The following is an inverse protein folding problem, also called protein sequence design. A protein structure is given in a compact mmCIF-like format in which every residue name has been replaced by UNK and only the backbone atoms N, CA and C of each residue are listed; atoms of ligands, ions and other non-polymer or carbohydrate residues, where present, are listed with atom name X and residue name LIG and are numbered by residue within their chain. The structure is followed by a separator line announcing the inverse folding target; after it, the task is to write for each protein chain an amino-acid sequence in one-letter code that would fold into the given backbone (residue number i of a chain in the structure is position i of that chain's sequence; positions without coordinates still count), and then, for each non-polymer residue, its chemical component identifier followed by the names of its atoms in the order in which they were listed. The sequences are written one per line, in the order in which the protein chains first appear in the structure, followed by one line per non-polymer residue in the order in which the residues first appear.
data_IF_594214308761
#
_entry.id   IF_594214308761
#
_cell.length_a   1.000
_cell.length_b   1.000
_cell.length_c   1.000
_cell.angle_alpha   90.00
_cell.angle_beta   90.00
_cell.angle_gamma   90.00
#
_symmetry.space_group_name_H-M   'P 1'
#
loop_
_entity.id
_entity.type
_entity.pdbx_description
1 polymer ?
#
# COMPACT_ATOMS: atom_id res chain seq x y z
N UNK A 1 13.45 23.83 -36.39
CA UNK A 1 13.03 23.41 -37.58
C UNK A 1 12.33 22.39 -37.24
N UNK A 2 12.46 21.50 -36.88
CA UNK A 2 11.41 20.31 -36.87
C UNK A 2 9.99 20.47 -35.27
N UNK A 3 10.57 21.61 -34.23
CA UNK A 3 9.55 21.31 -33.45
C UNK A 3 8.43 23.09 -33.50
N UNK A 4 8.99 23.61 -35.08
CA UNK A 4 7.97 24.58 -35.31
C UNK A 4 6.83 24.08 -36.12
N UNK A 5 6.78 22.36 -36.60
CA UNK A 5 5.93 22.07 -37.09
C UNK A 5 4.64 21.49 -35.79
N UNK A 6 5.16 21.42 -35.31
CA UNK A 6 4.40 21.06 -33.51
C UNK A 6 3.59 21.28 -32.62
N UNK A 7 3.80 22.91 -32.96
CA UNK A 7 3.02 23.83 -32.64
C UNK A 7 1.57 23.55 -32.49
N UNK A 8 1.15 23.83 -33.38
CA UNK A 8 -0.18 23.80 -34.28
C UNK A 8 -0.94 22.37 -33.42
N UNK A 9 -0.22 21.62 -34.07
CA UNK A 9 -0.96 20.38 -33.11
C UNK A 9 -1.36 20.13 -31.68
N UNK A 10 -0.14 20.67 -31.00
CA UNK A 10 -0.06 20.59 -29.66
C UNK A 10 -1.04 21.96 -28.88
N UNK A 11 -1.66 23.44 -29.55
CA UNK A 11 -2.55 24.24 -29.36
C UNK A 11 -3.51 23.39 -29.48
N UNK A 12 -4.04 22.48 -30.90
CA UNK A 12 -5.37 21.88 -31.24
C UNK A 12 -5.78 20.99 -29.83
N UNK A 13 -4.48 20.00 -29.98
CA UNK A 13 -4.52 19.43 -28.67
C UNK A 13 -5.38 19.87 -27.58
N UNK A 14 -4.74 20.70 -26.94
CA UNK A 14 -4.72 21.87 -25.81
C UNK A 14 -6.59 22.52 -25.57
N UNK A 15 -6.33 22.86 -27.28
CA UNK A 15 -8.10 23.34 -26.96
C UNK A 15 -9.18 22.40 -27.29
N UNK A 16 -8.84 21.06 -27.69
CA UNK A 16 -9.34 19.95 -28.00
C UNK A 16 -10.02 19.60 -26.19
N UNK A 17 -8.56 19.57 -25.22
CA UNK A 17 -8.65 18.77 -24.08
C UNK A 17 -9.63 20.03 -23.16
N UNK A 18 -9.42 21.44 -23.44
CA UNK A 18 -10.46 22.20 -22.50
C UNK A 18 -11.85 22.11 -23.52
N UNK A 19 -12.05 22.01 -24.54
CA UNK A 19 -12.97 21.64 -25.07
C UNK A 19 -14.13 20.37 -24.43
N UNK A 20 -13.86 19.61 -24.33
CA UNK A 20 -13.87 18.13 -23.40
C UNK A 20 -13.66 18.08 -21.94
N UNK A 21 -13.75 18.61 -21.15
CA UNK A 21 -13.05 17.88 -19.78
C UNK A 21 -13.61 16.74 -19.34
N UNK A 22 -14.77 16.51 -19.64
CA UNK A 22 -15.68 15.16 -19.72
C UNK A 22 -15.08 13.94 -20.36
N UNK A 23 -15.26 14.23 -21.28
CA UNK A 23 -14.15 13.30 -22.32
C UNK A 23 -12.76 12.68 -21.82
N UNK A 24 -11.99 13.72 -20.86
CA UNK A 24 -10.75 13.25 -20.36
C UNK A 24 -10.85 12.80 -19.51
N UNK A 25 -12.27 13.06 -18.66
CA UNK A 25 -12.10 12.39 -16.97
C UNK A 25 -12.58 11.14 -17.42
N UNK A 26 -13.61 10.75 -18.45
CA UNK A 26 -13.61 8.97 -18.88
C UNK A 26 -12.84 8.72 -19.29
N UNK A 27 -11.69 9.35 -19.66
CA UNK A 27 -10.26 8.34 -20.56
C UNK A 27 -9.21 8.28 -19.07
N UNK A 28 -9.07 9.44 -18.22
CA UNK A 28 -8.33 8.84 -17.13
C UNK A 28 -9.33 8.50 -16.19
N UNK A 29 -10.41 7.74 -16.47
CA UNK A 29 -11.50 6.76 -15.50
C UNK A 29 -11.22 5.49 -15.81
N UNK A 30 -11.17 5.14 -17.28
CA UNK A 30 -10.92 3.62 -18.24
C UNK A 30 -9.45 3.67 -18.06
N UNK A 31 -8.49 4.47 -18.00
CA UNK A 31 -7.36 4.50 -17.99
C UNK A 31 -7.29 4.04 -16.05
N UNK A 32 -7.23 4.04 -15.83
CA UNK A 32 -6.99 4.08 -14.00
C UNK A 32 -7.78 2.54 -13.53
N UNK A 33 -9.09 2.28 -14.69
CA UNK A 33 -9.97 0.92 -14.42
C UNK A 33 -8.77 0.07 -15.09
N UNK A 34 -8.38 0.12 -16.50
CA UNK A 34 -7.62 -0.74 -17.48
C UNK A 34 -6.17 -0.63 -16.43
N UNK A 35 -5.48 0.17 -15.93
CA UNK A 35 -4.51 0.06 -14.88
C UNK A 35 -5.04 -1.20 -13.67
N UNK A 36 -6.31 -0.86 -13.14
CA UNK A 36 -6.57 -1.86 -12.32
C UNK A 36 -6.65 -3.22 -12.71
N UNK A 37 -7.21 -3.41 -13.80
CA UNK A 37 -7.26 -4.69 -14.60
C UNK A 37 -5.98 -5.38 -15.03
N UNK A 38 -4.85 -4.42 -15.45
CA UNK A 38 -3.67 -4.94 -16.06
C UNK A 38 -3.10 -5.58 -14.94
N UNK A 39 -2.73 -4.92 -13.96
CA UNK A 39 -2.14 -5.12 -12.62
C UNK A 39 -2.32 -6.89 -12.59
N UNK A 40 -3.17 -7.08 -12.86
CA UNK A 40 -2.95 -8.83 -12.73
C UNK A 40 -2.73 -9.53 -13.79
N UNK A 41 -2.34 -8.67 -14.65
CA UNK A 41 -1.57 -9.10 -16.13
C UNK A 41 -0.22 -9.23 -15.67
N UNK A 42 0.39 -9.40 -14.88
CA UNK A 42 1.71 -9.28 -14.26
C UNK A 42 2.77 -8.28 -13.87
N UNK A 43 3.81 -8.68 -13.09
CA UNK A 43 4.28 -8.07 -12.50
C UNK A 43 5.47 -7.21 -13.23
N UNK A 44 5.93 -7.22 -14.50
CA UNK A 44 6.36 -6.55 -15.83
C UNK A 44 5.32 -4.91 -15.97
N UNK A 45 4.33 -5.34 -16.23
CA UNK A 45 3.11 -4.70 -16.76
C UNK A 45 3.01 -3.48 -15.18
N UNK A 46 2.61 -3.53 -13.80
CA UNK A 46 2.80 -2.69 -12.81
C UNK A 46 4.15 -1.93 -12.36
N UNK A 47 5.01 -2.66 -12.66
CA UNK A 47 6.86 -2.11 -12.31
C UNK A 47 6.48 -1.15 -13.37
N UNK A 48 6.33 -1.35 -14.91
CA UNK A 48 6.24 -0.24 -15.88
C UNK A 48 5.48 1.15 -15.37
N UNK A 49 4.62 1.06 -15.40
CA UNK A 49 3.09 1.58 -14.70
C UNK A 49 3.72 2.31 -13.40
N UNK A 50 4.35 1.72 -12.66
CA UNK A 50 4.89 2.65 -11.40
C UNK A 50 5.55 3.85 -11.89
N UNK A 51 6.60 2.80 -12.36
CA UNK A 51 7.85 3.89 -12.99
C UNK A 51 7.30 5.06 -13.64
N UNK A 52 6.76 5.48 -14.33
CA UNK A 52 5.35 6.22 -15.25
C UNK A 52 4.78 7.08 -14.32
N UNK A 53 4.23 6.57 -13.31
CA UNK A 53 3.63 7.51 -12.41
C UNK A 53 4.54 7.83 -11.66
N UNK A 54 5.88 7.43 -10.93
CA UNK A 54 6.99 8.36 -10.28
C UNK A 54 7.35 9.02 -11.21
N UNK A 55 7.68 8.78 -12.66
CA UNK A 55 7.82 10.34 -13.55
C UNK A 55 6.80 11.50 -13.20
N UNK A 56 5.50 10.73 -13.35
CA UNK A 56 4.75 11.60 -13.58
C UNK A 56 4.93 12.83 -12.08
N UNK A 57 5.03 12.28 -11.05
CA UNK A 57 5.13 13.14 -9.55
C UNK A 57 6.42 13.24 -9.37
N UNK A 58 7.57 13.05 -10.24
CA UNK A 58 8.83 14.13 -10.03
C UNK A 58 8.74 15.33 -10.81
N UNK A 59 7.99 15.18 -12.30
CA UNK A 59 7.67 15.97 -12.69
C UNK A 59 6.51 17.37 -12.14
N UNK A 60 5.95 16.88 -11.57
CA UNK A 60 4.52 17.76 -10.60
C UNK A 60 5.34 18.55 -9.91
N UNK A 61 6.63 17.63 -9.16
CA UNK A 61 7.05 18.32 -8.19
C UNK A 61 8.14 19.36 -8.42
N UNK A 62 8.22 19.57 -10.19
CA UNK A 62 9.40 19.83 -10.20
C UNK A 62 7.91 21.02 -11.60
N UNK A 63 7.03 21.46 -10.92
CA UNK A 63 5.87 22.22 -11.75
C UNK A 63 6.39 23.80 -12.43
N UNK A 64 7.16 24.22 -11.80
CA UNK A 64 7.88 25.80 -12.61
C UNK A 64 9.12 25.12 -13.48
N UNK A 65 9.91 24.19 -13.62
CA UNK A 65 10.72 23.54 -14.89
C UNK A 65 10.22 23.23 -15.53
N UNK A 66 8.70 22.25 -15.43
CA UNK A 66 7.84 21.91 -16.96
C UNK A 66 7.58 22.88 -17.68
N UNK A 67 7.20 23.51 -16.38
CA UNK A 67 5.98 25.05 -17.49
C UNK A 67 7.55 25.75 -18.53
N UNK A 68 8.59 25.70 -17.71
CA UNK A 68 9.71 26.25 -18.55
C UNK A 68 10.11 25.68 -19.55
N UNK A 69 10.06 24.22 -19.14
CA UNK A 69 10.73 23.03 -20.52
C UNK A 69 9.99 22.75 -21.55
N UNK A 70 8.05 22.94 -21.35
CA UNK A 70 7.45 22.80 -22.68
C UNK A 70 7.67 24.34 -23.08
N UNK A 71 7.09 25.45 -22.49
CA UNK A 71 7.54 26.59 -23.05
C UNK A 71 9.26 26.81 -24.17
N UNK A 72 9.92 26.55 -23.91
CA UNK A 72 11.34 26.08 -24.69
C UNK A 72 10.73 25.29 -25.54
N UNK A 73 10.54 24.01 -25.22
CA UNK A 73 10.39 23.33 -26.19
C UNK A 73 9.32 23.08 -27.29
N UNK A 74 8.25 23.43 -27.14
CA UNK A 74 7.11 23.68 -28.10
C UNK A 74 6.76 24.87 -27.91
N UNK A 75 7.42 26.18 -27.42
CA UNK A 75 6.84 27.85 -27.50
C UNK A 75 5.55 27.75 -27.06
N UNK A 76 4.82 27.18 -26.08
CA UNK A 76 3.65 26.94 -25.57
C UNK A 76 3.67 27.20 -24.43
N UNK A 77 2.93 28.56 -23.51
CA UNK A 77 2.22 28.77 -22.19
C UNK A 77 1.66 27.55 -22.02
N UNK A 78 1.49 26.75 -20.73
CA UNK A 78 0.51 25.72 -20.13
C UNK A 78 -0.34 26.42 -19.07
N UNK A 79 -1.91 26.82 -19.80
CA UNK A 79 -2.89 27.71 -19.29
C UNK A 79 -2.92 26.90 -18.01
N UNK A 80 -3.09 27.53 -16.64
CA UNK A 80 -3.49 27.10 -15.61
C UNK A 80 -4.65 26.18 -15.47
N UNK A 81 -5.75 26.41 -16.39
CA UNK A 81 -7.04 25.03 -16.01
C UNK A 81 -6.42 23.72 -16.51
N UNK A 82 -5.48 23.63 -17.30
CA UNK A 82 -4.51 22.52 -18.10
C UNK A 82 -3.70 22.14 -16.95
N UNK A 83 -3.16 22.84 -15.94
CA UNK A 83 -2.51 22.42 -15.46
C UNK A 83 -2.95 21.57 -13.61
N UNK A 84 -4.13 22.26 -13.84
CA UNK A 84 -4.87 22.08 -12.10
C UNK A 84 -5.01 20.13 -12.89
N UNK A 85 -6.08 20.15 -14.34
CA UNK A 85 -6.24 18.65 -14.92
C UNK A 85 -5.48 18.12 -14.93
N UNK A 86 -3.95 18.78 -15.43
CA UNK A 86 -2.78 17.25 -15.14
C UNK A 86 -2.30 16.82 -13.87
N UNK A 87 -2.99 18.10 -12.81
CA UNK A 87 -2.54 17.52 -11.30
C UNK A 87 -3.88 16.47 -11.21
N UNK A 88 -4.49 16.69 -10.93
CA UNK A 88 -5.67 15.85 -10.69
C UNK A 88 -5.59 14.83 -11.43
N UNK A 89 -5.44 14.38 -12.56
CA UNK A 89 -4.92 13.12 -13.48
C UNK A 89 -4.20 12.48 -13.00
N UNK A 90 -3.12 13.10 -12.36
CA UNK A 90 -2.03 12.39 -11.86
C UNK A 90 -2.43 11.78 -10.13
N UNK A 91 -2.92 12.75 -9.71
CA UNK A 91 -3.81 11.71 -8.19
C UNK A 91 -4.58 10.59 -8.79
N UNK A 92 -5.57 11.13 -9.83
CA UNK A 92 -6.20 10.12 -9.82
C UNK A 92 -5.69 8.70 -10.34
N UNK A 93 -4.52 8.73 -11.63
CA UNK A 93 -4.42 7.34 -11.95
C UNK A 93 -3.48 7.18 -10.71
N UNK A 94 -2.91 7.79 -10.19
CA UNK A 94 -2.09 7.14 -8.67
C UNK A 94 -2.65 6.36 -8.14
N UNK A 95 -4.04 7.02 -7.36
CA UNK A 95 -5.33 6.34 -6.42
C UNK A 95 -6.08 5.19 -7.25
N UNK A 96 -5.84 5.07 -8.35
CA UNK A 96 -6.46 3.93 -9.22
C UNK A 96 -5.44 2.35 -9.60
N UNK A 97 -4.19 2.97 -9.80
CA UNK A 97 -3.38 1.91 -9.47
C UNK A 97 -3.05 1.66 -8.77
N UNK A 98 -2.93 2.26 -7.30
CA UNK A 98 -2.59 1.84 -5.60
C UNK A 98 -3.56 1.09 -5.07
N UNK A 99 -4.78 1.72 -5.29
CA UNK A 99 -6.18 0.93 -4.84
C UNK A 99 -6.36 -0.81 -4.63
N UNK A 100 -6.32 -1.44 -5.66
CA UNK A 100 -6.29 -2.28 -5.97
C UNK A 100 -5.38 -3.11 -4.82
N UNK A 101 -4.08 -2.54 -5.26
CA UNK A 101 -2.93 -3.42 -4.24
C UNK A 101 -2.81 -3.49 -2.88
N UNK A 102 -3.73 -2.30 -2.38
CA UNK A 102 -4.01 -1.94 -1.27
C UNK A 102 -5.41 -2.66 -0.68
N UNK A 103 -6.38 -2.65 -1.61
CA UNK A 103 -8.09 -3.61 -0.99
C UNK A 103 -7.34 -4.81 -0.96
N UNK A 104 -6.86 -5.63 -1.99
CA UNK A 104 -6.01 -6.87 -1.59
C UNK A 104 -5.33 -7.69 -0.61
N UNK A 105 -4.65 -6.59 0.04
CA UNK A 105 -3.85 -6.67 0.54
C UNK A 105 -4.39 -6.26 2.38
N UNK A 106 -5.22 -5.65 2.17
CA UNK A 106 -5.80 -5.02 3.36
C UNK A 106 -6.47 -6.14 4.38
N UNK A 107 -6.09 -6.70 5.61
CA UNK A 107 -6.18 -7.41 6.58
C UNK A 107 -7.45 -6.35 7.06
N UNK A 108 -9.19 -6.47 6.93
CA UNK A 108 -10.46 -5.49 6.84
C UNK A 108 -10.87 -5.80 8.31
N UNK A 109 -10.17 -6.82 9.21
CA UNK A 109 -10.40 -6.66 10.61
C UNK A 109 -9.42 -5.82 11.68
N UNK A 110 -8.65 -5.18 10.64
CA UNK A 110 -7.56 -4.58 11.40
C UNK A 110 -7.85 -2.97 11.55
N UNK A 111 -6.50 -1.85 11.92
CA UNK A 111 -6.51 -0.88 11.56
C UNK A 111 -6.22 -0.69 9.73
N UNK A 112 -5.74 -1.12 9.61
CA UNK A 112 -5.71 -1.16 7.93
C UNK A 112 -6.72 -0.82 6.90
N UNK A 113 -8.31 -0.88 7.78
CA UNK A 113 -9.27 -0.95 6.95
C UNK A 113 -9.08 0.92 6.99
N UNK A 114 -8.84 1.50 8.03
CA UNK A 114 -8.64 3.09 7.65
C UNK A 114 -8.22 3.25 6.70
N UNK A 115 -7.15 3.06 6.38
CA UNK A 115 -5.94 3.54 5.78
C UNK A 115 -6.86 3.28 4.29
N UNK A 116 -6.99 2.08 4.24
CA UNK A 116 -7.54 1.61 2.63
C UNK A 116 -8.97 2.38 2.03
N UNK A 117 -9.71 2.70 3.34
CA UNK A 117 -10.83 3.17 3.08
C UNK A 117 -10.27 5.14 2.89
N UNK A 118 -9.72 5.06 3.89
CA UNK A 118 -9.29 6.84 3.17
C UNK A 118 -8.69 6.75 2.36
N UNK A 119 -8.20 5.71 1.45
CA UNK A 119 -7.37 5.87 -0.03
C UNK A 119 -8.88 5.95 -0.94
N UNK A 120 -9.70 5.25 -0.60
CA UNK A 120 -10.61 5.02 -1.51
C UNK A 120 -11.87 5.97 -1.55
N UNK A 121 -11.89 7.28 -0.48
CA UNK A 121 -12.26 7.85 0.03
C UNK A 121 -11.71 9.06 -0.89
N UNK A 122 -10.05 9.07 -0.81
CA UNK A 122 -9.05 9.92 -2.12
C UNK A 122 -9.17 9.83 -3.26
N UNK A 123 -9.81 8.41 -3.64
CA UNK A 123 -9.98 7.81 -5.00
C UNK A 123 -11.20 8.99 -5.85
N UNK A 124 -12.25 8.31 -5.32
CA UNK A 124 -13.40 9.03 -5.25
C UNK A 124 -13.78 10.92 -5.68
N UNK A 125 -13.14 11.15 -4.57
CA UNK A 125 -12.63 12.78 -4.20
C UNK A 125 -12.17 13.07 -6.01
N UNK A 126 -11.42 12.02 -6.13
CA UNK A 126 -10.06 12.41 -7.64
C UNK A 126 -10.90 12.37 -8.73
N UNK A 127 -12.21 11.65 -8.85
CA UNK A 127 -12.74 11.98 -10.24
C UNK A 127 -14.13 12.64 -10.23
N UNK A 128 -14.32 13.58 -8.76
CA UNK A 128 -15.25 14.00 -8.24
C UNK A 128 -15.04 15.23 -8.66
N UNK A 129 -15.04 15.94 -9.88
CA UNK A 129 -14.63 17.53 -10.11
C UNK A 129 -15.09 18.73 -9.55
N UNK A 130 -16.03 18.91 -8.93
CA UNK A 130 -16.48 20.12 -8.28
C UNK A 130 -16.09 19.57 -6.26
N UNK A 131 -15.77 18.78 -5.93
CA UNK A 131 -15.13 18.08 -4.78
C UNK A 131 -13.81 18.23 -5.05
N UNK A 132 -13.21 17.84 -6.21
CA UNK A 132 -11.84 17.97 -6.19
C UNK A 132 -11.45 19.70 -6.58
N UNK A 133 -11.86 20.23 -7.08
CA UNK A 133 -11.59 21.46 -7.85
C UNK A 133 -12.20 23.02 -7.40
N UNK A 134 -13.35 22.38 -6.59
CA UNK A 134 -13.67 23.68 -5.79
C UNK A 134 -13.83 23.67 -4.28
N UNK A 135 -13.84 22.38 -3.86
CA UNK A 135 -13.32 22.40 -2.35
C UNK A 135 -12.05 21.96 -1.98
N UNK A 136 -11.65 20.81 -2.43
CA UNK A 136 -10.01 20.43 -2.05
C UNK A 136 -8.95 21.05 -2.42
N UNK A 137 -8.89 21.80 -3.63
CA UNK A 137 -7.88 22.47 -4.29
C UNK A 137 -7.83 23.92 -4.09
N UNK A 138 -9.40 24.32 -3.21
CA UNK A 138 -9.55 25.85 -2.99
C UNK A 138 -8.62 25.87 -1.88
N UNK A 139 -8.43 24.52 -0.53
CA UNK A 139 -7.99 24.90 0.41
C UNK A 139 -6.62 23.97 0.97
N UNK A 140 -5.29 25.56 0.67
CA UNK A 140 -4.20 24.82 0.89
C UNK A 140 -3.49 23.57 1.46
N UNK A 141 -3.94 23.49 2.51
CA UNK A 141 -3.49 22.58 3.42
C UNK A 141 -4.40 20.94 3.15
N UNK A 142 -5.16 21.05 2.90
CA UNK A 142 -5.97 20.29 2.58
C UNK A 142 -5.48 19.32 0.99
N UNK A 143 -5.59 20.32 0.28
CA UNK A 143 -4.45 20.32 -0.83
C UNK A 143 -3.70 19.21 -0.81
N UNK A 144 -2.70 20.01 0.06
CA UNK A 144 -1.30 19.23 0.51
C UNK A 144 -1.27 18.71 1.46
N UNK A 145 -2.07 17.86 2.38
CA UNK A 145 -2.45 16.83 2.53
C UNK A 145 -3.06 15.71 1.44
N UNK A 146 -3.51 15.79 0.79
CA UNK A 146 -4.29 14.88 0.01
C UNK A 146 -2.93 14.83 -0.80
N UNK A 147 -2.78 15.43 -1.41
CA UNK A 147 -1.18 15.25 -2.05
C UNK A 147 0.15 14.30 -1.68
N UNK A 148 -0.01 14.52 -0.36
CA UNK A 148 1.12 13.89 0.54
C UNK A 148 0.94 12.38 0.80
N UNK A 149 -0.83 12.66 0.59
CA UNK A 149 -1.05 10.58 1.10
C UNK A 149 -1.16 10.54 -0.59
N UNK A 150 -1.84 10.74 -1.08
CA UNK A 150 -1.41 10.24 -2.62
C UNK A 150 0.13 9.82 -2.97
N UNK A 151 1.45 10.81 -3.07
CA UNK A 151 2.44 10.38 -3.16
C UNK A 151 2.82 9.25 -2.15
N UNK A 152 2.47 9.31 -0.77
CA UNK A 152 3.26 8.14 0.23
C UNK A 152 2.27 6.89 -0.33
N UNK A 153 1.07 6.96 -0.45
CA UNK A 153 0.43 5.63 -1.38
C UNK A 153 1.30 5.07 -2.33
N UNK A 154 1.19 5.81 -3.31
CA UNK A 154 2.87 5.63 -4.70
C UNK A 154 3.69 5.09 -4.15
N UNK A 155 4.21 5.51 -3.31
CA UNK A 155 5.86 5.11 -2.87
C UNK A 155 5.70 4.05 -2.33
N UNK A 156 4.82 3.53 -1.40
CA UNK A 156 4.45 2.08 -0.87
C UNK A 156 3.90 1.08 -1.81
N UNK A 157 3.55 1.71 -2.77
CA UNK A 157 3.23 0.48 -3.81
C UNK A 157 4.38 0.15 -4.61
N UNK A 158 5.11 1.13 -5.30
CA UNK A 158 6.01 1.32 -6.42
C UNK A 158 7.39 0.92 -5.92
N UNK A 159 7.91 1.52 -4.69
CA UNK A 159 9.34 1.21 -4.31
C UNK A 159 9.70 -0.53 -4.14
N UNK A 160 8.38 -1.57 -3.53
CA UNK A 160 9.28 -2.56 -3.81
C UNK A 160 9.21 -3.27 -4.95
N UNK A 161 8.26 -2.62 -6.24
CA UNK A 161 8.18 -3.09 -7.31
C UNK A 161 9.75 -2.55 -7.95
N UNK A 162 10.26 -1.12 -8.03
CA UNK A 162 11.20 -0.74 -8.52
C UNK A 162 12.66 -1.62 -8.18
N UNK A 163 12.81 -1.14 -6.84
CA UNK A 163 13.97 -0.69 -6.26
C UNK A 163 13.86 -2.56 -5.30
N UNK A 164 13.41 -3.46 -5.70
CA UNK A 164 12.95 -4.66 -5.09
C UNK A 164 13.40 -4.87 -3.01
N UNK A 165 12.97 -3.36 -2.12
CA UNK A 165 13.34 -3.12 -1.19
C UNK A 165 12.26 -4.08 -0.55
N UNK A 166 12.23 -4.08 1.00
CA UNK A 166 11.24 -4.79 1.72
C UNK A 166 10.34 -3.74 2.04
N UNK A 167 9.46 -4.16 2.51
CA UNK A 167 8.22 -3.45 2.95
C UNK A 167 8.31 -2.51 4.14
N UNK A 168 9.29 -3.36 5.55
CA UNK A 168 10.06 -2.07 6.31
C UNK A 168 10.88 -0.94 5.56
N UNK A 169 11.67 -1.03 4.85
CA UNK A 169 12.65 -0.28 3.78
C UNK A 169 11.27 1.04 3.17
N UNK A 170 10.57 0.32 2.29
CA UNK A 170 9.82 1.04 1.33
C UNK A 170 8.92 2.09 2.27
N UNK A 171 8.59 1.50 3.27
CA UNK A 171 7.73 2.33 4.33
C UNK A 171 8.31 3.64 4.64
N UNK A 172 9.79 3.86 5.26
CA UNK A 172 10.83 4.16 6.19
C UNK A 172 11.31 5.51 4.90
N UNK A 173 11.47 4.91 3.63
CA UNK A 173 11.77 6.08 2.60
C UNK A 173 10.20 6.78 1.75
N UNK A 174 9.22 6.07 1.78
CA UNK A 174 8.19 6.73 1.96
C UNK A 174 7.61 7.77 2.60
N UNK A 175 7.89 7.39 3.91
CA UNK A 175 7.72 8.36 5.06
C UNK A 175 8.09 9.86 5.10
N UNK A 176 9.68 9.51 4.83
CA UNK A 176 10.56 10.15 4.94
C UNK A 176 10.10 11.02 3.23
N UNK A 177 10.82 11.13 2.65
CA UNK A 177 9.73 11.61 1.12
C UNK A 177 8.60 12.17 1.75
N UNK A 178 7.50 11.97 1.57
CA UNK A 178 6.38 12.51 2.18
C UNK A 178 6.37 13.84 3.07
N UNK A 179 7.18 13.46 4.36
CA UNK A 179 7.49 14.51 5.47
C UNK A 179 8.51 15.67 5.00
N UNK A 180 9.57 15.42 4.03
CA UNK A 180 10.51 16.53 3.58
C UNK A 180 9.67 16.85 2.25
N UNK A 181 9.53 16.85 1.56
CA UNK A 181 8.30 17.05 0.37
C UNK A 181 7.18 17.91 1.08
N UNK A 182 6.45 18.00 2.24
CA UNK A 182 5.45 18.26 2.35
C UNK A 182 6.56 19.39 3.53
N UNK A 183 7.62 19.70 3.79
CA UNK A 183 8.38 20.80 4.75
C UNK A 183 8.48 21.33 3.85
N UNK A 184 8.92 21.24 2.75
CA UNK A 184 9.85 21.93 1.44
C UNK A 184 8.52 22.75 0.70
N UNK A 185 7.55 22.18 0.70
CA UNK A 185 6.15 22.58 -0.17
C UNK A 185 5.74 23.90 1.02
N UNK A 186 5.45 23.44 2.73
CA UNK A 186 5.19 24.23 3.54
C UNK A 186 6.35 25.51 3.86
N UNK A 187 7.63 25.28 3.37
CA UNK A 187 8.60 26.50 3.77
C UNK A 187 8.46 27.73 2.69
N UNK A 188 7.68 27.69 1.62
CA UNK A 188 7.15 28.70 0.92
C UNK A 188 6.28 29.61 0.94
N UNK A 189 5.24 28.89 2.14
CA UNK A 189 4.36 29.44 2.77
C UNK A 189 4.57 31.04 4.05
N UNK A 190 5.47 30.35 4.51
CA UNK A 190 6.58 31.14 5.73
C UNK A 190 7.45 31.96 5.16
N UNK A 191 7.64 32.36 4.01
CA UNK A 191 8.82 33.08 3.22
C UNK A 191 8.33 34.35 4.04
N UNK A 192 9.45 35.04 4.62
CA UNK A 192 9.60 36.55 4.97
C UNK A 192 8.46 36.05 6.56
N UNK A 193 8.11 35.64 7.52
CA UNK A 193 7.86 35.23 8.57
C UNK A 193 9.26 34.92 9.71
N UNK A 194 8.35 35.56 11.37
CA UNK A 194 9.14 35.60 11.98
C UNK A 194 9.54 33.46 11.99
N UNK A 195 11.18 33.48 12.75
CA UNK A 195 11.86 32.46 12.52
C UNK A 195 11.09 31.16 13.56
N UNK A 196 10.03 31.82 14.39
CA UNK A 196 9.51 30.56 15.39
C UNK A 196 8.08 30.16 15.08
N UNK A 197 7.65 30.55 13.76
CA UNK A 197 6.79 30.41 13.00
C UNK A 197 7.55 28.95 12.37
N UNK A 198 8.58 29.31 11.67
CA UNK A 198 9.66 28.08 10.73
C UNK A 198 10.14 26.80 11.85
N UNK A 199 10.13 27.58 12.83
CA UNK A 199 10.79 26.03 14.02
C UNK A 199 9.07 24.99 14.37
N UNK A 200 8.02 25.92 14.24
CA UNK A 200 6.49 25.71 14.94
C UNK A 200 6.43 24.71 13.50
N UNK A 201 6.30 25.04 12.74
CA UNK A 201 6.01 23.84 11.50
C UNK A 201 7.10 22.70 11.11
N UNK A 202 8.40 22.89 11.89
CA UNK A 202 9.49 21.87 11.79
C UNK A 202 9.05 20.72 12.51
N UNK A 203 8.56 21.51 13.75
CA UNK A 203 8.25 20.64 15.04
C UNK A 203 6.38 20.09 14.76
N UNK A 204 5.91 20.78 14.11
CA UNK A 204 4.60 19.82 13.43
C UNK A 204 4.65 19.35 12.35
N UNK A 205 5.59 19.12 11.42
CA UNK A 205 6.02 17.98 10.65
C UNK A 205 7.00 16.62 11.26
N UNK A 206 7.36 17.26 12.20
CA UNK A 206 8.44 16.11 12.58
C UNK A 206 7.46 15.77 14.24
N UNK A 207 5.94 15.83 14.36
CA UNK A 207 4.94 15.15 14.82
C UNK A 207 3.96 14.15 13.47
N UNK A 208 3.79 14.77 12.78
CA UNK A 208 3.10 14.28 12.20
C UNK A 208 3.93 13.35 11.54
N UNK A 209 5.09 13.18 10.95
CA UNK A 209 5.96 12.07 10.35
C UNK A 209 6.23 11.19 11.93
N UNK A 210 6.06 11.28 13.12
CA UNK A 210 5.85 10.66 14.18
C UNK A 210 4.76 9.95 14.51
N UNK A 211 3.87 10.82 14.08
CA UNK A 211 2.66 10.03 13.94
C UNK A 211 2.23 8.86 12.62
N UNK A 212 2.88 9.92 11.86
CA UNK A 212 2.89 8.30 10.59
C UNK A 212 4.03 7.15 11.12
N UNK A 213 4.67 7.20 12.07
CA UNK A 213 6.02 6.13 11.95
C UNK A 213 5.26 5.24 13.20
N UNK A 214 4.09 5.86 13.93
CA UNK A 214 3.29 4.78 15.31
C UNK A 214 2.02 4.51 14.80
N UNK A 215 1.71 4.68 13.72
CA UNK A 215 0.62 4.22 12.82
C UNK A 215 0.84 3.60 11.58
N UNK A 216 2.45 3.04 11.94
CA UNK A 216 2.77 2.13 10.49
C UNK A 216 1.97 0.99 10.31
N UNK A 217 1.71 0.18 11.47
CA UNK A 217 0.71 -1.02 11.50
C UNK A 217 -0.29 -1.17 10.80
N UNK A 218 -1.17 0.44 11.06
CA UNK A 218 -2.58 0.30 10.29
C UNK A 218 -2.06 0.82 8.83
N UNK A 219 -1.02 0.45 7.96
CA UNK A 219 -0.71 0.90 6.65
C UNK A 219 -0.90 -0.78 6.15
N UNK A 220 -1.17 -1.32 5.19
CA UNK A 220 -1.24 -2.95 4.30
C UNK A 220 0.41 -2.75 3.87
N UNK A 221 0.77 -3.77 3.52
CA UNK A 221 1.56 -4.03 2.65
C UNK A 221 1.77 -4.18 1.24
N UNK A 222 1.58 -3.38 0.89
CA UNK A 222 0.95 -3.15 -0.66
C UNK A 222 1.61 -4.20 -1.57
N UNK A 223 2.18 -5.06 -1.60
CA UNK A 223 2.91 -5.97 -2.60
C UNK A 223 2.57 -7.30 -2.03
N UNK A 224 2.45 -7.45 -0.64
CA UNK A 224 2.51 -9.05 -0.20
C UNK A 224 1.07 -9.23 0.32
N UNK A 225 0.55 -10.13 -0.15
CA UNK A 225 -0.83 -11.36 0.09
C UNK A 225 -0.79 -12.65 0.09
N UNK A 226 -1.63 -12.98 1.14
CA UNK A 226 -2.07 -14.52 0.59
C UNK A 226 -2.69 -15.49 -0.26
N UNK A 227 -2.02 -16.01 -0.87
CA UNK A 227 -2.43 -17.35 -2.05
C UNK A 227 -2.89 -18.53 -1.36
N UNK A 228 -2.38 -18.76 -0.68
CA UNK A 228 -3.08 -20.62 0.21
C UNK A 228 -2.86 -20.12 1.78
N UNK A 229 -3.78 -20.60 2.33
CA UNK A 229 -3.26 -20.65 4.11
C UNK A 229 -3.82 -21.93 4.28
N UNK A 230 -3.16 -22.48 5.38
CA UNK A 230 -3.86 -23.79 5.99
C UNK A 230 -3.37 -23.79 7.45
N UNK A 231 -4.33 -24.10 8.38
CA UNK A 231 -3.90 -24.70 10.03
C UNK A 231 -4.39 -26.43 9.62
N UNK A 232 -3.41 -26.97 9.62
CA UNK A 232 -3.78 -28.35 9.77
C UNK A 232 -3.10 -29.35 10.43
N UNK A 233 -3.09 -30.52 11.40
CA UNK A 233 -2.26 -31.53 11.59
C UNK A 233 -1.23 -32.92 11.09
N UNK A 234 -1.80 -32.33 9.77
CA UNK A 234 -0.97 -33.26 8.68
C UNK A 234 -0.15 -32.11 7.56
N UNK A 235 1.33 -32.61 7.22
CA UNK A 235 2.09 -31.80 6.19
C UNK A 235 3.00 -32.63 5.71
N UNK A 236 2.53 -32.49 4.50
CA UNK A 236 3.80 -33.26 3.73
C UNK A 236 5.22 -32.75 3.37
N UNK A 237 6.06 -33.14 3.73
CA UNK A 237 7.30 -32.61 4.25
C UNK A 237 8.13 -32.93 2.66
N UNK A 238 8.05 -33.79 2.29
CA UNK A 238 8.37 -33.88 0.78
C UNK A 238 8.27 -32.88 -0.65
N UNK A 239 6.57 -32.73 -0.32
CA UNK A 239 5.88 -31.67 -1.37
C UNK A 239 5.57 -30.36 -1.00
N UNK A 240 6.27 -30.58 0.53
CA UNK A 240 6.01 -28.89 1.09
C UNK A 240 4.94 -28.59 0.59
N UNK A 241 3.58 -29.55 0.96
CA UNK A 241 2.16 -28.72 1.42
C UNK A 241 1.42 -29.36 2.34
N UNK A 242 0.51 -28.33 2.96
CA UNK A 242 -0.10 -28.60 4.07
C UNK A 242 -1.18 -29.47 3.27
N UNK A 243 -1.78 -30.69 4.60
CA UNK A 243 -3.01 -31.33 4.30
C UNK A 243 -4.83 -30.34 4.74
N UNK A 244 -5.27 -30.88 4.66
CA UNK A 244 -6.95 -30.45 4.89
C UNK A 244 -6.80 -29.30 5.94
N UNK A 245 -7.47 -28.07 5.61
CA UNK A 245 -7.37 -27.06 6.93
C UNK A 245 -8.27 -27.71 7.81
N UNK A 246 -8.27 -27.30 9.36
CA UNK A 246 -8.81 -27.65 10.55
C UNK A 246 -9.34 -26.45 10.85
N UNK A 247 -10.87 -26.18 10.94
CA UNK A 247 -11.45 -24.47 11.98
C UNK A 247 -11.63 -25.17 13.14
N UNK A 248 -11.61 -26.22 13.70
CA UNK A 248 -11.57 -27.05 14.79
C UNK A 248 -10.75 -28.44 15.24
N UNK A 249 -10.08 -27.98 16.15
CA UNK A 249 -9.69 -29.23 16.61
C UNK A 249 -9.58 -29.56 18.25
N UNK A 250 -9.36 -30.95 18.59
CA UNK A 250 -9.83 -31.29 20.24
C UNK A 250 -8.12 -30.83 20.70
N UNK A 251 -8.37 -30.72 21.99
CA UNK A 251 -6.91 -30.39 23.13
C UNK A 251 -6.22 -31.69 23.39
N UNK A 252 -7.20 -33.15 22.96
CA UNK A 252 -6.42 -34.32 22.63
C UNK A 252 -5.60 -34.11 22.16
N UNK A 253 -6.31 -33.96 20.52
CA UNK A 253 -5.52 -34.34 18.79
C UNK A 253 -4.12 -32.99 19.20
N UNK A 254 -4.28 -31.83 19.08
CA UNK A 254 -3.38 -31.02 19.17
C UNK A 254 -2.55 -31.44 20.30
N UNK A 255 -2.32 -31.72 21.44
CA UNK A 255 -1.30 -32.22 22.44
C UNK A 255 -0.45 -33.74 21.30
N UNK A 256 -1.23 -34.38 20.37
CA UNK A 256 -0.51 -35.52 20.32
C UNK A 256 0.15 -35.26 18.83
N UNK A 257 -0.09 -34.62 17.73
CA UNK A 257 0.19 -33.86 16.94
C UNK A 257 0.57 -32.60 16.64
N UNK A 258 0.75 -31.94 17.63
CA UNK A 258 0.41 -30.14 17.16
C UNK A 258 0.15 -29.82 15.80
N UNK A 259 0.28 -28.35 15.83
CA UNK A 259 -0.28 -28.08 14.14
C UNK A 259 0.66 -27.18 13.46
N UNK A 260 0.65 -27.13 12.04
CA UNK A 260 1.32 -26.83 11.37
C UNK A 260 0.14 -25.49 10.59
N UNK A 261 1.02 -24.26 10.93
CA UNK A 261 0.04 -22.81 10.39
C UNK A 261 1.20 -22.67 8.95
N UNK A 262 0.37 -23.03 7.50
CA UNK A 262 0.90 -23.19 6.06
C UNK A 262 0.75 -21.52 5.68
N UNK A 263 1.05 -21.26 4.91
CA UNK A 263 0.73 -19.98 4.09
C UNK A 263 2.33 -19.79 3.19
N UNK A 264 1.15 -19.75 1.71
CA UNK A 264 1.97 -19.19 0.37
C UNK A 264 1.93 -17.70 0.41
N UNK A 265 2.69 -16.89 0.06
CA UNK A 265 2.80 -15.25 0.01
C UNK A 265 3.18 -15.07 -0.74
N UNK A 266 2.42 -14.15 -2.07
CA UNK A 266 2.74 -13.90 -3.11
C UNK A 266 3.71 -12.35 -2.82
N UNK A 267 4.90 -12.21 -3.67
CA UNK A 267 6.10 -11.19 -3.16
C UNK A 267 6.65 -11.35 -4.83
N UNK A 268 6.81 -9.87 -4.86
CA UNK A 268 7.75 -9.02 -6.00
C UNK A 268 9.09 -9.91 -5.94
N UNK A 269 8.98 -9.77 -7.37
CA UNK A 269 10.56 -10.96 -7.72
C UNK A 269 11.60 -10.22 -7.44
N UNK A 270 12.63 -10.48 -6.49
CA UNK A 270 13.71 -10.20 -5.92
C UNK A 270 13.46 -9.55 -4.74
N UNK A 271 11.75 -9.51 -4.13
CA UNK A 271 12.19 -9.02 -2.99
C UNK A 271 12.13 -9.80 -1.37
N UNK A 272 12.96 -9.56 -0.86
CA UNK A 272 13.73 -10.85 0.47
C UNK A 272 13.04 -9.91 1.63
N UNK A 273 12.05 -10.55 2.49
CA UNK A 273 11.74 -10.18 3.53
C UNK A 273 11.28 -11.32 4.24
N UNK A 274 11.67 -10.85 6.16
CA UNK A 274 11.34 -11.49 7.23
C UNK A 274 9.75 -10.93 7.56
N UNK A 275 9.33 -12.55 7.95
CA UNK A 275 7.93 -11.86 8.16
C UNK A 275 7.97 -13.01 9.82
N UNK A 276 6.73 -13.02 10.30
CA UNK A 276 6.74 -13.39 11.83
C UNK A 276 5.15 -14.66 11.58
N UNK A 277 5.10 -15.46 11.91
CA UNK A 277 3.71 -16.28 12.23
C UNK A 277 3.93 -15.85 13.83
N UNK A 278 2.78 -15.36 14.45
CA UNK A 278 2.54 -14.88 15.61
C UNK A 278 1.27 -15.66 16.16
N UNK A 279 1.39 -16.88 17.16
CA UNK A 279 0.64 -17.56 17.36
C UNK A 279 0.07 -16.69 18.58
N UNK A 280 -1.00 -16.27 18.56
CA UNK A 280 -2.19 -15.99 19.69
C UNK A 280 -3.32 -16.92 20.09
N UNK A 281 -3.47 -16.95 21.34
CA UNK A 281 -4.35 -17.84 22.47
C UNK A 281 -5.58 -16.77 23.42
N UNK A 282 -6.52 -16.88 22.94
CA UNK A 282 -7.24 -15.60 23.51
C UNK A 282 -7.25 -14.24 23.30
N UNK A 283 -6.58 -13.68 22.34
CA UNK A 283 -6.17 -12.76 21.84
C UNK A 283 -4.55 -12.26 22.52
N UNK A 284 -3.86 -13.28 23.42
CA UNK A 284 -2.80 -12.90 24.34
C UNK A 284 -1.68 -13.65 23.09
N UNK A 285 -0.59 -12.76 22.58
CA UNK A 285 0.12 -13.31 21.90
C UNK A 285 1.06 -14.37 22.53
N UNK A 286 1.34 -16.28 22.19
CA UNK A 286 2.13 -16.66 22.74
C UNK A 286 3.52 -16.83 22.30
N UNK A 287 3.68 -17.01 21.35
CA UNK A 287 5.19 -17.57 20.43
C UNK A 287 5.05 -16.53 19.11
N UNK A 288 6.44 -16.29 18.42
CA UNK A 288 6.46 -15.29 17.56
C UNK A 288 7.87 -15.87 16.51
N UNK A 289 7.40 -16.68 15.19
CA UNK A 289 8.53 -17.22 14.33
C UNK A 289 9.01 -16.83 13.51
N UNK A 290 10.46 -16.23 13.38
CA UNK A 290 10.34 -15.89 12.46
C UNK A 290 10.92 -16.42 10.94
N UNK A 291 10.05 -16.11 9.46
CA UNK A 291 10.49 -16.72 8.83
C UNK A 291 11.11 -16.06 7.61
N UNK A 292 12.12 -16.25 6.91
CA UNK A 292 12.45 -15.51 5.50
C UNK A 292 11.74 -15.56 4.18
N UNK A 293 10.86 -14.60 3.50
CA UNK A 293 10.23 -15.18 2.37
C UNK A 293 11.31 -14.54 0.94
N UNK A 294 11.32 -15.68 -0.33
CA UNK A 294 11.87 -15.44 -0.99
C UNK A 294 11.06 -14.59 -2.49
N UNK A 295 11.01 -13.71 -2.69
CA UNK A 295 9.78 -13.17 -4.01
C UNK A 295 10.09 -13.83 -5.31
N UNK A 296 9.12 -13.82 -5.96
CA UNK A 296 9.31 -14.51 -7.61
C UNK A 296 8.76 -15.81 -8.28
N UNK A 297 7.93 -16.94 -7.20
CA UNK A 297 7.03 -17.89 -7.91
C UNK A 297 6.06 -17.45 -8.07
N UNK A 298 5.18 -17.56 -9.15
CA UNK A 298 4.18 -17.68 -9.10
C UNK A 298 3.16 -18.03 -8.07
N UNK A 299 3.12 -19.35 -7.56
CA UNK A 299 2.50 -19.76 -6.47
C UNK A 299 2.35 -19.15 -5.36
N UNK A 300 3.65 -18.20 -5.12
CA UNK A 300 3.98 -17.51 -3.84
C UNK A 300 5.00 -18.00 -2.95
N UNK A 301 5.70 -17.67 -2.02
CA UNK A 301 6.72 -18.49 -1.51
C UNK A 301 5.91 -18.91 -0.34
N UNK A 302 6.11 -20.42 0.24
CA UNK A 302 5.49 -21.10 0.75
C UNK A 302 6.07 -21.11 1.91
N UNK A 303 5.65 -21.03 3.34
CA UNK A 303 5.92 -20.58 4.84
C UNK A 303 5.27 -21.52 5.95
N UNK A 304 6.01 -21.98 6.52
CA UNK A 304 4.95 -22.64 7.50
C UNK A 304 6.19 -23.06 8.76
N UNK A 305 5.28 -23.03 9.89
CA UNK A 305 5.31 -23.42 11.27
C UNK A 305 4.94 -24.48 11.83
N UNK A 306 5.63 -25.52 12.49
CA UNK A 306 4.81 -26.34 13.71
C UNK A 306 5.22 -25.81 14.63
N UNK A 307 4.09 -26.01 15.21
CA UNK A 307 4.07 -25.76 17.02
C UNK A 307 3.12 -27.35 17.29
N UNK A 308 4.24 -27.81 18.93
CA UNK A 308 3.97 -28.25 19.49
C UNK A 308 3.85 -28.10 21.01
N UNK A 309 4.41 -27.27 20.94
CA UNK A 309 4.05 -27.00 22.56
C UNK A 309 3.24 -26.03 22.93
N UNK A 310 1.58 -26.66 23.59
CA UNK A 310 1.00 -25.92 23.62
C UNK A 310 0.87 -25.58 24.83
N UNK A 311 -0.35 -24.76 25.73
CA UNK A 311 -0.09 -24.20 27.07
C UNK A 311 -1.01 -25.72 28.20
N UNK A 312 -1.16 -26.10 29.21
CA UNK A 312 -1.66 -26.82 29.98
C UNK A 312 -3.15 -27.07 29.44
N UNK A 313 -3.60 -26.11 29.54
CA UNK A 313 -5.23 -25.57 28.96
C UNK A 313 -5.39 -24.76 27.40
N UNK A 314 -5.21 -25.82 26.54
CA UNK A 314 -5.19 -25.25 25.17
C UNK A 314 -6.57 -24.70 24.78
N UNK A 315 -7.48 -25.03 25.34
CA UNK A 315 -9.09 -24.95 24.72
C UNK A 315 -9.15 -23.27 24.70
N UNK A 316 -10.06 -22.90 23.37
CA UNK A 316 -9.96 -21.48 23.33
C UNK A 316 -10.09 -21.25 21.87
N UNK A 317 -9.88 -19.45 21.64
CA UNK A 317 -9.85 -19.35 20.35
C UNK A 317 -8.06 -18.91 20.10
N UNK A 318 -7.43 -19.50 19.12
CA UNK A 318 -6.64 -19.76 18.52
C UNK A 318 -6.27 -18.58 17.20
N UNK A 319 -5.30 -17.82 16.73
CA UNK A 319 -4.58 -16.95 15.22
C UNK A 319 -3.47 -17.05 15.56
N UNK A 320 -3.28 -17.68 14.03
CA UNK A 320 -1.95 -16.83 13.53
C UNK A 320 -1.84 -15.97 12.53
N UNK A 321 -1.14 -15.28 13.18
CA UNK A 321 -1.61 -13.95 12.45
C UNK A 321 0.22 -13.34 11.33
N UNK A 322 -0.10 -12.89 10.63
CA UNK A 322 1.53 -13.62 9.57
C UNK A 322 1.44 -11.80 9.62
N UNK A 323 2.45 -11.73 10.14
CA UNK A 323 3.17 -10.06 10.19
C UNK A 323 4.53 -9.51 9.33
N UNK A 324 4.91 -8.27 9.07
CA UNK A 324 6.11 -8.22 8.37
C UNK A 324 6.45 -7.63 9.55
N UNK A 325 8.29 -7.62 9.30
CA UNK A 325 9.15 -6.72 10.08
C UNK A 325 8.93 -5.95 10.62
N UNK A 326 8.16 -4.66 10.04
CA UNK A 326 7.61 -3.33 10.73
C UNK A 326 6.42 -4.09 11.69
N UNK A 327 5.58 -4.96 11.65
CA UNK A 327 4.31 -5.45 12.16
C UNK A 327 3.08 -5.06 11.30
N UNK A 328 3.55 -4.96 10.02
CA UNK A 328 2.19 -4.97 9.14
C UNK A 328 1.64 -6.09 8.57
N UNK A 329 0.11 -6.38 9.24
CA UNK A 329 -0.35 -7.47 8.56
C UNK A 329 -0.75 -7.89 7.80
N UNK A 330 -0.43 -9.08 7.30
CA UNK A 330 -0.83 -9.90 6.00
C UNK A 330 -1.74 -10.51 5.82
N UNK A 331 -1.95 -11.13 6.86
CA UNK A 331 -2.92 -12.06 7.32
C UNK A 331 -3.33 -12.73 8.21
N UNK A 332 -4.54 -13.43 8.51
CA UNK A 332 -4.84 -14.31 9.99
C UNK A 332 -5.39 -15.46 9.78
N UNK A 333 -4.72 -16.13 9.97
CA UNK A 333 -5.45 -17.75 9.97
C UNK A 333 -5.98 -18.25 11.29
N UNK A 334 -7.23 -18.65 11.69
CA UNK A 334 -8.58 -18.80 12.86
C UNK A 334 -8.61 -20.15 12.90
N UNK A 335 -8.83 -20.79 14.24
CA UNK A 335 -9.10 -22.40 14.05
C UNK A 335 -9.23 -21.84 15.68
N UNK A 336 -10.37 -23.15 16.75
CA UNK A 336 -10.66 -23.13 18.06
C UNK A 336 -10.68 -24.48 18.74
N UNK A 337 -9.59 -24.63 19.27
CA UNK A 337 -9.68 -25.65 20.02
C UNK A 337 -10.71 -25.91 21.39
N UNK A 338 -10.83 -27.17 20.58
CA UNK A 338 -12.14 -27.79 22.18
C UNK A 338 -11.65 -28.17 23.39
N UNK A 339 -12.12 -28.07 23.99
CA UNK A 339 -12.21 -29.14 25.44
C UNK A 339 -12.19 -30.50 24.53
N UNK A 340 -11.14 -31.72 25.31
CA UNK A 340 -11.59 -33.31 25.20
C UNK A 340 -12.52 -33.52 26.09
N UNK A 341 -13.60 -33.77 25.06
CA UNK A 341 -14.65 -34.77 25.95
C UNK A 341 -14.47 -35.63 27.11
N UNK A 342 -12.85 -35.94 27.70
CA UNK A 342 -12.77 -36.72 28.32
C UNK A 342 -13.23 -36.38 30.06
N UNK A 343 -13.72 -36.98 31.21
CA UNK A 343 -14.16 -36.66 32.29
C UNK A 343 -12.62 -36.56 32.64
N UNK A 344 -12.74 -35.70 33.90
CA UNK A 344 -11.22 -35.69 34.66
C UNK A 344 -10.95 -37.06 35.37
N UNK A 345 -9.51 -37.29 35.64
CA UNK A 345 -9.18 -38.17 35.59
C UNK A 345 -9.97 -38.51 37.27
N UNK A 346 -10.13 -38.83 37.84
CA UNK A 346 -9.86 -39.18 39.75
C UNK A 346 -8.39 -39.20 40.29
N UNK A 347 -8.76 -38.63 41.23
CA UNK A 347 -7.12 -38.76 41.65
C UNK A 347 -6.60 -39.75 42.50
#
# INVERSE_FOLDING_TARGET
MLLSTFKPHVLKLIELLQRHPRLIALYGFCSGMASFFLVERGARVAKVIAILLLVSWVWLMLENLFRRSVERLFGVELPPPLMRFLTQLIHQESLFFVLPFFAITTSWNSGQALFTGLLGVAAICSITDPIYNRHLSSRRWLFLAYHTLTLFAVLLAALPLILQQTTAQSYRWALGIAVALSFVSLLGVFRGQRWWRVLGLGVLTLALGGLGWVSRVWVPPATLWLTEVAVTPDFDNHQRTPGDGVEEVSAAELRSKGLYAYTAINAPRGLNERIYHVWRFNGREVDRIALDIHGGREAGYRAWTHKQNFPADPAGRWQVQVLTEAGQMIGTLRFRVTPSDLPPKPH
#
